data_IF_128475707204
#
_entry.id   IF_128475707204
#
_cell.length_a   1.000
_cell.length_b   1.000
_cell.length_c   1.000
_cell.angle_alpha   90.00
_cell.angle_beta   90.00
_cell.angle_gamma   90.00
#
_symmetry.space_group_name_H-M   'P 1'
#
loop_
_entity.id
_entity.type
_entity.pdbx_description
1 polymer ?
#
# COMPACT_ATOMS: atom_id res chain seq x y z
N UNK A 1 51.82 26.47 -8.84
CA UNK A 1 50.67 26.35 -9.85
C UNK A 1 49.86 24.47 -9.26
N UNK A 2 50.95 23.67 -9.12
CA UNK A 2 50.08 22.19 -8.94
C UNK A 2 49.47 21.86 -7.87
N UNK A 3 49.01 22.68 -7.01
CA UNK A 3 48.58 22.78 -5.50
C UNK A 3 47.14 23.37 -5.85
N UNK A 4 47.11 24.12 -6.99
CA UNK A 4 45.16 25.08 -7.23
C UNK A 4 45.35 23.81 -7.67
N UNK A 5 45.65 23.11 -9.02
CA UNK A 5 44.97 22.14 -9.70
C UNK A 5 44.46 21.34 -8.82
N UNK A 6 45.23 20.62 -7.74
CA UNK A 6 44.62 19.46 -6.73
C UNK A 6 43.46 20.06 -6.30
N UNK A 7 43.70 21.06 -5.69
CA UNK A 7 42.58 21.31 -4.72
C UNK A 7 41.27 21.65 -5.77
N UNK A 8 40.85 22.79 -6.98
CA UNK A 8 40.12 22.82 -8.14
C UNK A 8 39.87 21.16 -8.04
N UNK A 9 40.36 20.54 -8.60
CA UNK A 9 39.88 18.87 -8.64
C UNK A 9 38.91 17.74 -7.16
N UNK A 10 39.91 18.30 -6.33
CA UNK A 10 38.96 17.98 -5.23
C UNK A 10 37.55 18.99 -5.01
N UNK A 11 37.46 20.41 -5.44
CA UNK A 11 36.52 20.98 -5.17
C UNK A 11 35.67 20.08 -6.01
N UNK A 12 35.55 19.87 -7.53
CA UNK A 12 34.85 19.75 -8.31
C UNK A 12 34.40 18.22 -8.07
N UNK A 13 35.19 17.40 -7.50
CA UNK A 13 34.65 16.03 -7.00
C UNK A 13 33.82 15.89 -5.65
N UNK A 14 34.14 17.09 -4.47
CA UNK A 14 32.88 17.56 -3.46
C UNK A 14 31.94 17.92 -3.79
N UNK A 15 31.15 18.69 -5.40
CA UNK A 15 30.34 19.51 -5.73
C UNK A 15 29.33 18.42 -6.31
N UNK A 16 29.83 17.62 -7.11
CA UNK A 16 29.90 16.10 -8.23
C UNK A 16 28.88 15.80 -6.75
N UNK A 17 29.82 15.41 -5.66
CA UNK A 17 28.90 14.13 -4.61
C UNK A 17 27.96 15.38 -3.90
N UNK A 18 27.83 16.34 -3.40
CA UNK A 18 26.54 16.74 -3.15
C UNK A 18 25.34 17.17 -4.13
N UNK A 19 25.76 17.72 -5.74
CA UNK A 19 24.60 17.22 -6.49
C UNK A 19 24.02 15.70 -6.54
N UNK A 20 24.93 14.74 -6.74
CA UNK A 20 24.32 13.65 -6.51
C UNK A 20 23.71 13.29 -5.83
N UNK A 21 23.63 14.00 -4.13
CA UNK A 21 23.36 13.77 -2.82
C UNK A 21 21.52 14.53 -2.82
N UNK A 22 21.96 15.52 -3.56
CA UNK A 22 20.66 16.42 -4.17
C UNK A 22 19.71 15.72 -5.01
N UNK A 23 20.29 15.19 -6.04
CA UNK A 23 19.36 14.50 -7.05
C UNK A 23 18.93 13.33 -6.11
N UNK A 24 19.64 12.74 -5.67
CA UNK A 24 18.99 11.26 -4.78
C UNK A 24 18.28 11.95 -3.57
N UNK A 25 18.07 12.92 -3.07
CA UNK A 25 17.39 13.51 -2.38
C UNK A 25 16.23 14.21 -2.99
N UNK A 26 15.88 14.57 -4.40
CA UNK A 26 15.12 14.84 -5.07
C UNK A 26 14.60 13.58 -6.24
N UNK A 27 14.70 12.55 -5.95
CA UNK A 27 13.86 11.33 -6.10
C UNK A 27 12.73 11.57 -5.67
N UNK A 28 11.46 11.98 -6.64
CA UNK A 28 10.29 12.75 -5.91
C UNK A 28 9.79 11.58 -5.07
N UNK A 29 9.91 11.89 -3.72
CA UNK A 29 9.24 10.99 -2.26
C UNK A 29 7.43 10.33 -3.15
N UNK A 30 7.55 9.50 -2.93
CA UNK A 30 6.02 8.73 -3.51
C UNK A 30 5.20 8.90 -2.36
N UNK A 31 4.49 10.18 -1.93
CA UNK A 31 3.97 10.22 -0.93
C UNK A 31 2.52 11.03 -1.27
N UNK A 32 1.47 10.57 -0.49
CA UNK A 32 0.21 11.73 -0.50
C UNK A 32 -0.18 11.58 0.61
N UNK A 33 -1.23 12.57 0.88
CA UNK A 33 -1.72 12.66 1.86
C UNK A 33 -3.39 13.04 1.31
N UNK A 34 -4.40 12.13 1.82
CA UNK A 34 -5.75 12.00 1.68
C UNK A 34 -6.84 12.92 2.20
N UNK A 35 -7.52 13.80 2.78
CA UNK A 35 -8.99 13.88 3.69
C UNK A 35 -9.99 13.74 2.92
N UNK A 36 -11.04 12.50 3.59
CA UNK A 36 -12.05 12.48 2.99
C UNK A 36 -13.15 12.65 4.12
N UNK A 37 -14.28 13.79 3.74
CA UNK A 37 -15.04 13.96 5.12
C UNK A 37 -16.75 13.70 4.34
N UNK A 38 -17.36 12.88 4.97
CA UNK A 38 -18.93 12.51 4.48
C UNK A 38 -19.47 12.74 5.70
N UNK A 39 -21.20 12.89 5.61
CA UNK A 39 -21.87 12.78 7.20
C UNK A 39 -21.60 11.90 8.04
N UNK A 40 -21.03 10.52 7.32
CA UNK A 40 -20.98 9.39 8.28
C UNK A 40 -19.20 9.27 9.14
N UNK A 41 -18.29 9.55 8.27
CA UNK A 41 -16.98 9.36 8.45
C UNK A 41 -16.26 10.54 8.14
N UNK A 42 -15.18 10.82 8.87
CA UNK A 42 -13.77 11.73 8.38
C UNK A 42 -12.78 11.11 8.65
N UNK A 43 -12.16 11.02 7.68
CA UNK A 43 -10.52 10.42 7.23
C UNK A 43 -9.62 11.39 6.56
N UNK A 44 -8.27 10.99 7.61
CA UNK A 44 -7.30 11.32 6.77
C UNK A 44 -6.04 10.27 7.05
N UNK A 45 -5.82 10.48 5.71
CA UNK A 45 -4.36 9.04 5.37
C UNK A 45 -3.85 9.69 4.72
N UNK A 46 -2.14 9.66 5.49
CA UNK A 46 -0.81 10.18 5.26
C UNK A 46 0.05 8.69 4.66
N UNK A 47 0.14 8.69 3.63
CA UNK A 47 1.39 7.43 2.82
C UNK A 47 2.95 7.96 2.52
N UNK A 48 3.55 6.88 2.83
CA UNK A 48 4.86 7.04 1.79
C UNK A 48 4.96 5.73 1.63
N UNK A 49 4.98 5.29 -0.13
CA UNK A 49 4.96 4.11 -0.42
C UNK A 49 6.86 3.73 -0.30
N UNK A 50 7.44 4.63 -0.41
CA UNK A 50 9.03 3.96 -0.16
C UNK A 50 9.28 4.52 1.34
N UNK A 51 8.44 3.98 2.40
CA UNK A 51 9.26 4.28 3.81
C UNK A 51 9.63 2.93 4.19
N UNK A 52 9.62 2.80 5.54
CA UNK A 52 10.46 1.86 6.45
C UNK A 52 9.36 1.29 7.52
N UNK A 53 8.19 0.97 7.27
CA UNK A 53 6.96 -0.06 7.79
C UNK A 53 6.77 0.98 9.28
N UNK A 54 6.34 2.09 8.98
CA UNK A 54 5.90 2.95 10.18
C UNK A 54 4.42 3.03 10.24
N UNK A 55 4.02 3.26 11.39
CA UNK A 55 2.76 3.28 11.31
C UNK A 55 1.81 3.80 12.33
N UNK A 56 0.29 4.59 12.23
CA UNK A 56 0.03 5.51 13.50
C UNK A 56 -1.33 5.02 13.05
N UNK A 57 -1.80 4.27 13.37
CA UNK A 57 -3.51 4.22 12.93
C UNK A 57 -4.32 3.65 13.79
N UNK A 58 -5.39 5.00 13.72
CA UNK A 58 -6.46 5.01 14.68
C UNK A 58 -8.19 5.15 13.84
N UNK A 59 -9.11 4.61 13.53
CA UNK A 59 -9.98 3.91 13.20
C UNK A 59 -11.05 4.15 13.73
N UNK A 60 -11.27 3.99 15.28
CA UNK A 60 -12.06 3.56 15.93
C UNK A 60 -12.11 2.30 16.10
N UNK A 61 -12.09 0.97 14.89
CA UNK A 61 -11.98 -0.18 15.03
C UNK A 61 -10.84 -0.74 15.29
N UNK A 62 -10.91 -1.52 16.35
CA UNK A 62 -9.73 -1.91 17.00
C UNK A 62 -8.87 -3.05 16.08
N UNK A 63 -9.40 -4.06 15.68
CA UNK A 63 -9.27 -5.35 14.62
C UNK A 63 -8.62 -4.16 13.33
N UNK A 64 -9.56 -4.05 13.04
CA UNK A 64 -8.74 -3.02 11.33
C UNK A 64 -7.80 -2.33 11.86
N UNK A 65 -7.56 -1.74 13.15
CA UNK A 65 -6.35 -0.99 13.52
C UNK A 65 -4.88 -1.77 13.19
N UNK A 66 -4.98 -3.17 14.11
CA UNK A 66 -4.34 -4.08 13.85
C UNK A 66 -3.76 -4.49 12.32
N UNK A 67 -4.94 -4.55 11.60
CA UNK A 67 -4.62 -5.54 10.41
C UNK A 67 -4.11 -4.10 9.67
N UNK A 68 -4.53 -3.14 9.87
CA UNK A 68 -3.13 -1.88 8.83
C UNK A 68 -2.50 -1.61 9.53
N UNK A 69 -1.72 -1.42 10.65
CA UNK A 69 -0.11 -2.11 11.15
C UNK A 69 0.44 -3.12 10.44
N UNK A 70 -0.32 -4.06 10.34
CA UNK A 70 0.77 -5.26 9.52
C UNK A 70 0.51 -4.98 8.14
N UNK A 71 0.22 -4.08 7.65
CA UNK A 71 -0.15 -3.52 5.93
C UNK A 71 1.20 -3.08 5.84
N UNK A 72 1.15 -2.22 7.14
CA UNK A 72 2.53 -1.09 6.77
C UNK A 72 3.58 -1.51 7.14
N UNK A 73 3.52 -2.37 8.16
CA UNK A 73 4.55 -2.98 8.83
C UNK A 73 5.56 -3.89 7.43
N UNK A 74 4.57 -4.89 7.10
CA UNK A 74 4.64 -5.96 6.32
C UNK A 74 5.08 -5.32 4.99
N UNK A 75 4.38 -4.33 4.57
CA UNK A 75 4.86 -3.89 2.73
C UNK A 75 5.55 -2.51 3.15
N UNK A 76 6.23 -2.31 4.29
CA UNK A 76 7.08 -1.17 4.34
C UNK A 76 6.45 -0.04 4.08
N UNK A 77 5.51 0.22 4.00
CA UNK A 77 5.25 1.62 3.91
C UNK A 77 5.40 2.47 5.25
N UNK A 78 5.36 3.72 5.11
CA UNK A 78 4.67 4.52 6.56
C UNK A 78 3.11 5.08 5.84
N UNK A 79 2.26 4.59 7.18
CA UNK A 79 1.24 4.41 6.76
C UNK A 79 0.53 5.14 8.04
N UNK A 80 -0.37 6.60 7.86
CA UNK A 80 -0.74 7.15 9.22
C UNK A 80 -2.26 7.53 9.13
N UNK A 81 -3.41 7.00 9.82
CA UNK A 81 -4.64 6.57 9.36
C UNK A 81 -5.88 6.98 10.70
N UNK A 82 -6.31 8.48 10.61
CA UNK A 82 -7.34 8.35 11.53
C UNK A 82 -8.66 8.37 10.79
N UNK A 83 -9.53 8.35 11.32
CA UNK A 83 -11.22 8.12 11.02
C UNK A 83 -11.91 8.20 12.56
N UNK A 84 -12.61 9.04 12.32
CA UNK A 84 -13.71 9.90 13.30
C UNK A 84 -15.05 8.89 12.71
N UNK A 85 -15.78 8.23 12.84
CA UNK A 85 -17.00 7.32 11.96
C UNK A 85 -18.16 6.98 13.09
N UNK A 86 -18.96 6.74 12.41
CA UNK A 86 -20.15 6.36 13.09
C UNK A 86 -20.34 4.95 13.60
N UNK A 87 -19.64 4.66 14.10
CA UNK A 87 -19.02 3.32 14.75
C UNK A 87 -20.18 2.69 15.62
N UNK A 88 -21.42 4.00 16.10
CA UNK A 88 -22.74 3.10 16.69
C UNK A 88 -23.85 2.52 15.99
N UNK A 89 -23.31 2.75 14.47
CA UNK A 89 -24.04 1.81 13.68
C UNK A 89 -23.83 0.60 13.77
N UNK A 90 -22.49 0.78 13.23
CA UNK A 90 -21.37 -0.82 12.76
C UNK A 90 -20.21 0.17 12.37
N UNK A 91 -19.29 -1.02 11.96
CA UNK A 91 -18.40 -0.61 11.51
C UNK A 91 -17.86 -0.53 9.72
N UNK A 92 -18.88 -0.71 8.94
CA UNK A 92 -19.11 -0.60 7.79
C UNK A 92 -18.33 0.87 7.07
N UNK A 93 -18.96 1.49 7.29
CA UNK A 93 -18.93 3.12 6.37
C UNK A 93 -17.31 3.42 6.42
N UNK A 94 -16.54 3.07 7.99
CA UNK A 94 -15.42 3.27 8.71
C UNK A 94 -14.53 2.20 7.47
N UNK A 95 -14.85 1.13 7.79
CA UNK A 95 -14.20 -0.13 6.68
C UNK A 95 -13.35 0.30 4.84
N UNK A 96 -15.07 0.59 4.45
CA UNK A 96 -15.10 0.82 3.17
C UNK A 96 -14.42 2.46 2.93
N UNK A 97 -14.49 3.36 3.38
CA UNK A 97 -14.23 4.42 3.94
C UNK A 97 -12.76 4.88 3.42
N UNK A 98 -12.65 3.98 4.37
CA UNK A 98 -10.54 3.90 5.11
C UNK A 98 -10.22 2.82 3.44
N UNK A 99 -10.63 1.71 3.51
CA UNK A 99 -10.08 1.43 1.96
C UNK A 99 -10.42 1.87 0.79
N UNK A 100 -11.70 2.99 0.24
CA UNK A 100 -11.30 4.15 -0.68
C UNK A 100 -10.53 4.83 -0.45
N UNK A 101 -10.35 5.24 0.12
CA UNK A 101 -9.08 6.50 0.79
C UNK A 101 -7.53 6.44 0.66
N UNK A 102 -7.54 4.86 1.38
CA UNK A 102 -5.89 4.34 1.18
C UNK A 102 -5.73 3.74 -0.30
N UNK A 103 -6.68 3.61 -1.18
CA UNK A 103 -6.60 3.40 -2.61
C UNK A 103 -6.56 4.28 -3.27
N UNK A 104 -6.97 5.52 -3.37
CA UNK A 104 -6.89 6.85 -3.84
C UNK A 104 -5.53 7.11 -3.20
N UNK A 105 -5.12 6.89 -1.78
CA UNK A 105 -3.65 7.84 -1.40
C UNK A 105 -2.42 7.33 -2.22
N UNK A 106 -2.52 5.43 -2.04
CA UNK A 106 -1.77 4.81 -3.14
C UNK A 106 -1.65 5.36 -4.99
N UNK A 107 -3.03 5.12 -4.99
CA UNK A 107 -3.30 6.20 -6.66
C UNK A 107 -2.26 7.20 -7.08
N UNK A 108 -2.42 8.85 -6.06
CA UNK A 108 -1.84 9.67 -5.94
C UNK A 108 -0.12 9.47 -5.88
N UNK A 109 -0.24 8.91 -4.89
CA UNK A 109 1.64 8.44 -4.78
C UNK A 109 2.42 7.76 -5.62
N UNK A 110 1.95 6.83 -6.13
CA UNK A 110 2.21 6.23 -7.60
C UNK A 110 2.86 6.98 -8.70
N UNK A 111 1.66 7.82 -9.25
CA UNK A 111 1.52 9.17 -10.26
C UNK A 111 1.18 8.32 -11.53
N UNK A 112 2.30 8.45 -12.23
CA UNK A 112 2.19 8.04 -13.85
C UNK A 112 3.02 6.32 -13.92
N UNK A 113 3.32 6.33 -12.97
CA UNK A 113 3.83 4.46 -12.84
C UNK A 113 4.39 4.09 -13.65
N UNK A 114 5.84 5.29 -13.48
CA UNK A 114 6.82 4.70 -14.32
C UNK A 114 7.86 4.17 -13.87
N UNK A 115 8.98 3.32 -13.97
CA UNK A 115 9.85 2.89 -13.64
C UNK A 115 9.35 1.36 -12.45
N UNK A 116 8.31 1.23 -11.91
CA UNK A 116 7.35 0.12 -11.34
C UNK A 116 7.45 -0.81 -11.75
N UNK A 117 7.57 -2.72 -11.12
CA UNK A 117 7.69 -3.57 -11.52
C UNK A 117 5.87 -3.91 -12.39
N UNK A 118 5.16 -3.79 -11.70
CA UNK A 118 3.76 -3.48 -12.07
C UNK A 118 2.89 -4.41 -11.48
N UNK A 119 3.70 -5.59 -11.68
CA UNK A 119 3.36 -6.99 -10.92
C UNK A 119 3.82 -7.67 -9.60
N UNK A 120 2.82 -7.67 -8.47
CA UNK A 120 3.49 -8.43 -7.73
C UNK A 120 2.36 -9.82 -7.01
N UNK A 121 3.36 -10.68 -6.33
CA UNK A 121 2.32 -11.47 -5.71
C UNK A 121 3.28 -11.89 -4.44
N UNK A 122 2.06 -13.47 -3.50
CA UNK A 122 3.12 -13.76 -2.41
C UNK A 122 2.03 -14.77 -2.09
N UNK A 123 2.92 -15.73 -1.68
CA UNK A 123 2.20 -17.11 -0.86
C UNK A 123 2.62 -16.35 0.53
N UNK A 124 1.32 -16.23 1.61
CA UNK A 124 2.04 -16.57 2.77
C UNK A 124 1.15 -17.15 3.76
N UNK A 125 2.03 -17.58 4.10
CA UNK A 125 1.32 -18.75 5.55
C UNK A 125 1.24 -17.91 7.07
N UNK A 126 0.35 -18.05 7.54
CA UNK A 126 -0.04 -17.82 8.82
C UNK A 126 -0.78 -18.70 9.60
N UNK A 127 0.35 -19.47 10.20
CA UNK A 127 0.09 -20.87 10.86
C UNK A 127 -0.71 -21.80 10.25
N UNK A 128 -1.65 -21.87 10.68
CA UNK A 128 -2.59 -22.94 9.65
C UNK A 128 -3.27 -22.55 8.31
N UNK A 129 -3.19 -21.05 8.46
CA UNK A 129 -3.58 -20.28 7.51
C UNK A 129 -2.67 -20.17 5.88
N UNK A 130 -3.11 -20.07 5.10
CA UNK A 130 -2.55 -20.13 3.14
C UNK A 130 -3.02 -19.31 2.31
N UNK A 131 -2.56 -18.01 2.05
CA UNK A 131 -3.18 -16.87 1.39
C UNK A 131 -2.28 -16.63 -0.03
N UNK A 132 -2.78 -16.88 -1.26
CA UNK A 132 -2.33 -16.34 -2.19
C UNK A 132 -2.59 -14.75 -2.65
N UNK A 133 -1.79 -14.23 -2.95
CA UNK A 133 -2.31 -12.86 -3.62
C UNK A 133 -1.39 -12.80 -4.64
N UNK A 134 -2.49 -11.82 -5.29
CA UNK A 134 -1.55 -11.51 -6.77
C UNK A 134 -2.18 -9.88 -7.18
N UNK A 135 -1.29 -8.64 -7.61
CA UNK A 135 -1.30 -7.72 -7.90
C UNK A 135 -0.96 -7.23 -9.07
N UNK A 136 -1.98 -6.54 -9.83
CA UNK A 136 -1.55 -6.21 -11.53
C UNK A 136 -1.56 -4.39 -11.12
N UNK A 137 -0.95 -3.54 -11.10
CA UNK A 137 -1.21 -2.10 -10.94
C UNK A 137 -1.66 -1.69 -12.36
N UNK A 138 -2.86 -2.31 -13.11
CA UNK A 138 -2.88 -1.96 -14.41
C UNK A 138 -3.60 -0.66 -14.89
N UNK A 139 -4.07 0.10 -14.18
CA UNK A 139 -4.85 1.07 -14.48
C UNK A 139 -6.63 0.27 -14.36
N UNK A 140 -6.99 -0.35 -14.01
CA UNK A 140 -8.29 -1.29 -14.74
C UNK A 140 -8.73 -1.89 -13.00
N UNK A 141 -10.03 -1.88 -12.34
CA UNK A 141 -10.35 -2.33 -11.52
C UNK A 141 -10.53 -3.02 -11.75
N UNK A 142 -10.72 -4.35 -10.89
CA UNK A 142 -10.95 -6.22 -10.47
C UNK A 142 -10.50 -6.83 -9.06
N UNK A 143 -11.32 -7.12 -8.80
CA UNK A 143 -10.98 -7.54 -7.59
C UNK A 143 -11.42 -8.97 -7.55
N UNK A 144 -10.63 -10.13 -7.30
CA UNK A 144 -11.38 -11.44 -7.01
C UNK A 144 -11.02 -12.13 -5.70
N UNK A 145 -12.26 -11.92 -5.07
CA UNK A 145 -11.98 -12.21 -3.35
C UNK A 145 -12.50 -14.00 -3.37
N UNK A 146 -11.90 -14.27 -3.51
CA UNK A 146 -11.85 -16.19 -2.94
C UNK A 146 -10.95 -16.56 -1.71
N UNK A 147 -12.40 -16.25 -1.10
CA UNK A 147 -11.64 -16.33 0.53
C UNK A 147 -13.13 -16.87 1.26
N UNK A 148 -12.94 -18.40 2.10
CA UNK A 148 -14.22 -18.52 2.88
C UNK A 148 -13.17 -18.06 4.53
N UNK A 149 -14.34 -17.42 5.43
CA UNK A 149 -14.03 -17.07 6.52
C UNK A 149 -15.02 -17.63 7.11
N UNK A 150 -14.33 -18.44 8.24
CA UNK A 150 -15.51 -19.65 8.98
C UNK A 150 -16.54 -18.50 10.23
N UNK A 151 -15.87 -17.16 10.63
CA UNK A 151 -16.71 -16.98 11.68
C UNK A 151 -17.68 -15.68 11.34
N UNK A 152 -18.46 -15.33 11.69
CA UNK A 152 -19.30 -14.19 11.72
C UNK A 152 -18.41 -12.57 11.80
N UNK A 153 -17.55 -12.95 13.23
CA UNK A 153 -16.92 -12.12 13.70
C UNK A 153 -15.79 -12.39 14.47
N UNK A 154 -14.56 -11.40 14.53
CA UNK A 154 -13.20 -11.57 14.74
C UNK A 154 -12.90 -10.05 16.36
N UNK A 155 -13.43 -10.62 17.97
CA UNK A 155 -13.69 -9.45 18.36
C UNK A 155 -15.15 -9.08 17.98
N UNK A 156 -14.97 -7.59 17.81
CA UNK A 156 -16.63 -6.57 17.60
C UNK A 156 -16.61 -6.89 15.88
N UNK A 157 -15.75 -7.17 15.51
CA UNK A 157 -15.36 -6.84 13.42
C UNK A 157 -15.98 -8.12 13.12
N UNK A 158 -17.46 -7.48 12.26
CA UNK A 158 -17.66 -8.54 11.08
C UNK A 158 -16.54 -8.85 9.85
N UNK A 159 -16.74 -9.85 9.86
CA UNK A 159 -15.85 -10.69 9.12
C UNK A 159 -15.79 -10.63 7.10
N UNK A 160 -17.28 -10.13 7.54
CA UNK A 160 -17.95 -9.82 5.77
C UNK A 160 -16.62 -8.15 4.90
N UNK A 161 -16.92 -6.92 5.97
CA UNK A 161 -16.23 -6.08 5.70
C UNK A 161 -14.46 -6.23 5.26
N UNK A 162 -13.87 -6.93 5.63
CA UNK A 162 -12.63 -7.44 4.77
C UNK A 162 -12.67 -7.43 3.34
N UNK A 163 -14.49 -8.00 3.05
CA UNK A 163 -13.97 -7.78 1.65
C UNK A 163 -14.37 -6.23 0.96
N UNK A 164 -15.36 -5.69 1.71
CA UNK A 164 -15.62 -4.27 1.48
C UNK A 164 -14.29 -3.02 1.24
N UNK A 165 -13.26 -3.66 2.62
CA UNK A 165 -12.69 -2.93 2.44
C UNK A 165 -11.35 -3.01 1.25
N UNK A 166 -11.81 -4.30 1.05
CA UNK A 166 -10.70 -4.45 -0.38
C UNK A 166 -11.05 -4.15 -1.67
N UNK A 167 -12.95 -3.96 -1.83
CA UNK A 167 -13.50 -3.64 -2.60
C UNK A 167 -13.50 -1.99 -2.94
N UNK A 168 -13.20 -1.43 -1.86
CA UNK A 168 -12.98 0.03 -1.87
C UNK A 168 -11.31 0.24 -2.61
N UNK A 169 -10.87 -0.61 -1.59
CA UNK A 169 -9.47 -0.09 -2.05
C UNK A 169 -8.71 -0.75 -3.63
N UNK A 170 -8.93 -1.53 -4.03
CA UNK A 170 -9.00 -2.23 -5.31
C UNK A 170 -9.41 -1.27 -6.47
N UNK A 171 -10.71 -0.98 -5.93
CA UNK A 171 -10.88 0.26 -7.05
C UNK A 171 -10.30 1.47 -7.24
N UNK A 172 -10.39 2.26 -6.01
CA UNK A 172 -9.82 3.77 -6.05
C UNK A 172 -7.77 3.57 -6.05
N UNK A 173 -7.01 2.46 -6.00
CA UNK A 173 -6.18 1.99 -6.95
C UNK A 173 -5.90 1.86 -7.67
N UNK A 174 -6.96 1.66 -8.74
CA UNK A 174 -7.42 1.25 -10.18
C UNK A 174 -6.36 -0.11 -10.79
N UNK A 175 -6.13 -1.04 -9.78
CA UNK A 175 -5.66 -2.18 -10.37
C UNK A 175 -6.45 -3.64 -10.20
N UNK A 176 -6.03 -4.18 -10.64
CA UNK A 176 -6.53 -5.92 -10.38
C UNK A 176 -5.67 -6.31 -9.22
N UNK A 177 -6.79 -7.04 -8.52
CA UNK A 177 -6.37 -8.02 -7.05
C UNK A 177 -7.18 -9.34 -7.08
N UNK A 178 -6.15 -10.41 -7.12
CA UNK A 178 -6.74 -11.46 -6.83
C UNK A 178 -6.36 -11.86 -5.32
N UNK A 179 -7.01 -12.47 -4.64
CA UNK A 179 -7.05 -12.94 -2.91
C UNK A 179 -7.31 -14.41 -3.16
N UNK A 180 -6.77 -15.15 -3.08
CA UNK A 180 -7.40 -16.65 -2.76
C UNK A 180 -6.75 -17.52 -1.52
N UNK A 181 -7.60 -17.24 -0.61
CA UNK A 181 -7.35 -18.69 1.07
C UNK A 181 -7.44 -19.74 0.05
N UNK A 182 -6.23 -20.40 0.94
CA UNK A 182 -5.99 -21.96 -0.19
C UNK A 182 -5.74 -23.12 1.33
N UNK A 183 -5.74 -22.28 2.56
CA UNK A 183 -6.43 -23.38 3.62
C UNK A 183 -5.94 -22.57 5.09
N UNK A 184 -7.23 -22.58 5.92
CA UNK A 184 -7.00 -22.06 7.19
C UNK A 184 -8.53 -22.38 7.85
N UNK A 185 -8.54 -22.08 9.17
CA UNK A 185 -9.86 -22.54 10.08
C UNK A 185 -9.90 -21.67 11.30
N UNK A 186 -8.89 -20.69 11.16
CA UNK A 186 -8.94 -19.23 12.57
C UNK A 186 -9.20 -18.19 11.49
N UNK A 187 -10.52 -17.80 11.36
CA UNK A 187 -10.69 -16.42 10.83
C UNK A 187 -9.57 -15.16 10.79
N UNK A 188 -9.31 -15.32 12.59
CA UNK A 188 -8.18 -14.26 12.69
C UNK A 188 -6.92 -14.71 11.69
N UNK A 189 -6.69 -15.43 11.28
CA UNK A 189 -5.59 -16.27 11.09
C UNK A 189 -5.50 -15.88 9.55
N UNK A 190 -6.17 -16.21 9.05
CA UNK A 190 -6.71 -16.05 7.45
C UNK A 190 -7.15 -14.21 7.63
N UNK A 191 -7.27 -13.58 7.60
CA UNK A 191 -7.78 -12.20 7.58
C UNK A 191 -5.92 -11.96 7.84
N UNK A 192 -5.29 -11.91 8.82
CA UNK A 192 -4.36 -11.65 8.88
C UNK A 192 -3.16 -12.02 7.82
N UNK A 193 -3.35 -12.89 7.10
CA UNK A 193 -2.69 -13.54 6.01
C UNK A 193 -2.98 -12.75 4.82
N UNK A 194 -4.25 -12.38 4.71
CA UNK A 194 -4.61 -11.57 3.39
C UNK A 194 -4.28 -10.12 3.74
N UNK A 195 -3.69 -9.35 4.90
CA UNK A 195 -3.50 -7.71 5.11
C UNK A 195 -2.16 -8.35 4.50
N UNK A 196 -1.15 -9.24 5.52
CA UNK A 196 -0.01 -9.35 4.93
C UNK A 196 0.46 -10.20 3.73
N UNK A 197 -0.05 -10.87 2.99
CA UNK A 197 -0.01 -10.88 1.64
C UNK A 197 -0.04 -9.80 0.67
N UNK A 198 -1.65 -9.20 0.91
CA UNK A 198 -1.12 -8.22 0.04
C UNK A 198 -0.88 -6.82 0.52
N UNK A 199 -0.34 -6.23 1.32
CA UNK A 199 0.91 -5.63 1.59
C UNK A 199 2.42 -6.20 1.20
N UNK A 200 2.92 -7.36 1.03
CA UNK A 200 4.15 -8.03 0.43
C UNK A 200 4.05 -8.06 -1.29
N UNK A 201 2.77 -8.33 -1.40
CA UNK A 201 2.64 -8.44 -3.22
C UNK A 201 2.65 -6.86 -3.60
N UNK A 202 1.39 -6.08 -3.25
CA UNK A 202 1.80 -4.48 -3.33
C UNK A 202 3.22 -4.07 -3.36
N UNK A 203 4.08 -3.86 -2.32
CA UNK A 203 5.32 -3.72 -1.99
C UNK A 203 6.28 -4.37 -3.10
N UNK A 204 6.12 -5.50 -3.74
CA UNK A 204 7.04 -5.55 -5.09
C UNK A 204 6.19 -4.86 -6.32
N UNK A 205 5.23 -4.89 -6.38
CA UNK A 205 3.94 -4.02 -7.50
C UNK A 205 4.45 -2.85 -7.41
N UNK A 206 4.84 -1.94 -6.48
CA UNK A 206 5.03 -0.54 -6.53
C UNK A 206 6.44 -0.75 -6.66
N UNK A 207 7.88 -1.56 -6.48
CA UNK A 207 8.79 -0.90 -6.38
C UNK A 207 9.39 -0.74 -7.62
N UNK A 208 10.44 -0.16 -7.73
CA UNK A 208 11.05 0.51 -9.20
C UNK A 208 11.73 -0.37 -9.44
N UNK A 209 11.92 -0.95 -10.77
CA UNK A 209 12.96 -1.62 -11.47
C UNK A 209 14.18 -0.31 -12.13
N UNK A 210 15.04 -0.60 -11.29
CA UNK A 210 16.04 0.82 -12.09
C UNK A 210 16.66 0.68 -13.30
N UNK A 211 16.89 -0.53 -13.80
CA UNK A 211 16.89 -1.31 -15.14
C UNK A 211 15.76 -0.22 -16.29
N UNK A 212 14.38 -0.53 -16.26
CA UNK A 212 13.24 0.20 -16.49
C UNK A 212 12.91 1.39 -16.04
N UNK A 213 13.59 2.07 -15.14
CA UNK A 213 13.19 3.43 -14.12
C UNK A 213 12.47 4.37 -15.54
N UNK A 214 12.71 4.73 -16.39
CA UNK A 214 12.09 5.88 -17.30
C UNK A 214 10.78 5.59 -18.67
N UNK A 215 10.66 3.85 -17.86
CA UNK A 215 9.56 3.55 -18.99
C UNK A 215 8.22 3.20 -18.39
N UNK A 216 7.08 3.00 -18.94
CA UNK A 216 5.89 2.16 -18.26
C UNK A 216 5.64 0.85 -18.85
N UNK A 217 5.98 0.04 -17.87
CA UNK A 217 5.92 -1.57 -18.20
C UNK A 217 4.88 -1.62 -18.70
N UNK A 218 4.19 -1.38 -19.79
CA UNK A 218 3.29 -1.51 -21.06
C UNK A 218 3.39 -1.52 -21.95
N UNK A 219 2.81 -2.17 -23.21
CA UNK A 219 3.15 -2.12 -24.65
C UNK A 219 2.67 -1.23 -25.04
N UNK A 220 1.38 -0.74 -24.67
CA UNK A 220 0.54 0.40 -24.64
C UNK A 220 1.74 1.47 -24.60
N UNK A 221 2.37 1.49 -23.91
CA UNK A 221 2.50 2.96 -23.31
C UNK A 221 1.81 3.63 -22.07
N UNK A 222 1.20 3.16 -21.93
CA UNK A 222 0.19 4.06 -20.67
C UNK A 222 -0.41 2.44 -19.85
N UNK A 223 -0.89 2.78 -18.85
CA UNK A 223 -1.81 1.81 -17.83
C UNK A 223 -2.81 3.06 -17.08
N UNK A 224 -3.63 2.10 -18.30
CA UNK A 224 -5.53 2.66 -18.32
C UNK A 224 -6.21 1.25 -18.56
#
# INVERSE_FOLDING_TARGET
>A
MLNIVKEFKKLKKKIKKQEKRKERKNKTMRKSKIERNTFETKIKVELNVDGTGKYENNTGVGFLDHMLDLFAKHGKFDLKIYCDGDTQVDDHHSTEDIGIALGKCFYEALGDLKGVKRYGNFLLPMDEALTLVAVDLSGRYFLNFDVNIPTEKVGTFDTELVEEFFIGFTRHLNATLHIKNMAGTNSHHIIESIFKGVARALAEAVSIDEKYKDEIPSTKGVLV
#
